data_IF_153708878316
#
_entry.id   IF_153708878316
#
_cell.length_a   1.000
_cell.length_b   1.000
_cell.length_c   1.000
_cell.angle_alpha   90.00
_cell.angle_beta   90.00
_cell.angle_gamma   90.00
#
_symmetry.space_group_name_H-M   'P 1'
#
loop_
_entity.id
_entity.type
_entity.pdbx_description
1 polymer ?
#
# COMPACT_ATOMS: atom_id res chain seq x y z
N UNK A 1 12.19 -4.37 15.03
CA UNK A 1 10.50 -4.83 14.23
C UNK A 1 10.62 -3.49 13.37
N UNK A 2 9.74 -3.83 11.75
CA UNK A 2 9.53 -2.85 11.25
C UNK A 2 8.66 -3.14 9.80
N UNK A 3 7.91 -2.72 9.21
CA UNK A 3 6.25 -3.47 8.56
C UNK A 3 7.41 -3.63 7.23
N UNK A 4 8.56 -2.98 6.65
CA UNK A 4 8.99 -2.90 5.74
C UNK A 4 10.73 -3.49 5.68
N UNK A 5 11.54 -3.87 4.46
CA UNK A 5 13.30 -3.87 5.06
C UNK A 5 13.32 -3.86 3.56
N UNK A 6 14.50 -4.27 3.31
CA UNK A 6 15.54 -4.27 2.49
C UNK A 6 16.63 -5.17 3.19
N UNK A 7 17.68 -6.04 1.83
CA UNK A 7 18.36 -6.66 2.18
C UNK A 7 19.36 -6.20 2.99
N UNK A 8 19.78 -5.07 3.07
CA UNK A 8 20.74 -4.58 3.40
C UNK A 8 20.79 -3.87 4.90
N UNK A 9 19.19 -4.31 5.48
CA UNK A 9 19.04 -3.89 7.15
C UNK A 9 18.48 -5.21 8.05
N UNK A 10 18.65 -6.04 8.93
CA UNK A 10 18.52 -6.97 10.00
C UNK A 10 17.28 -6.57 10.49
N UNK A 11 16.21 -5.72 9.70
CA UNK A 11 14.67 -5.55 10.49
C UNK A 11 14.17 -6.83 10.33
N UNK A 12 13.50 -7.51 11.40
CA UNK A 12 12.71 -8.19 11.48
C UNK A 12 11.41 -7.80 10.85
N UNK A 13 10.56 -8.07 10.18
CA UNK A 13 9.47 -7.72 9.48
C UNK A 13 7.95 -8.14 10.40
N UNK A 14 7.48 -7.00 10.32
CA UNK A 14 5.72 -7.25 11.28
C UNK A 14 4.81 -6.88 10.15
N UNK A 15 3.41 -7.35 10.54
CA UNK A 15 2.43 -6.91 9.89
C UNK A 15 2.05 -5.18 10.20
N UNK A 16 2.13 -4.23 8.97
CA UNK A 16 1.83 -3.06 8.86
C UNK A 16 0.60 -2.84 9.96
N UNK A 17 0.68 -1.98 11.30
CA UNK A 17 -0.12 -1.26 11.71
C UNK A 17 -1.62 -1.06 11.41
N UNK A 18 -1.55 -0.39 10.09
CA UNK A 18 -2.64 0.01 9.69
C UNK A 18 -3.63 -0.96 8.68
N UNK A 19 -3.03 -2.32 8.97
CA UNK A 19 -4.10 -3.38 8.59
C UNK A 19 -4.80 -3.40 10.16
N UNK A 20 -4.43 -3.16 11.56
CA UNK A 20 -5.16 -3.59 12.67
C UNK A 20 -6.09 -2.20 13.22
N UNK A 21 -6.06 -1.06 12.47
CA UNK A 21 -6.79 0.20 13.05
C UNK A 21 -7.87 0.23 12.25
N UNK A 22 -9.12 0.88 12.72
CA UNK A 22 -10.29 0.81 12.14
C UNK A 22 -10.57 1.69 11.22
N UNK A 23 -10.15 2.36 10.53
CA UNK A 23 -10.49 3.62 9.36
C UNK A 23 -10.80 2.17 8.39
N UNK A 24 -12.04 2.94 7.52
CA UNK A 24 -12.99 2.21 6.61
C UNK A 24 -11.80 1.44 5.12
N UNK A 25 -10.48 2.03 5.20
CA UNK A 25 -9.94 1.12 4.32
C UNK A 25 -8.95 0.91 4.91
N UNK A 26 -8.81 -0.26 6.21
CA UNK A 26 -8.25 -1.03 6.85
C UNK A 26 -8.51 -2.59 6.15
N UNK A 27 -7.37 -3.25 6.08
CA UNK A 27 -7.60 -4.60 5.75
C UNK A 27 -8.77 -5.40 6.05
N UNK A 28 -9.18 -5.20 7.45
CA UNK A 28 -10.19 -6.25 7.90
C UNK A 28 -11.79 -5.37 7.85
N UNK A 29 -11.82 -4.32 7.78
CA UNK A 29 -12.93 -3.50 7.16
C UNK A 29 -13.05 -3.98 5.78
N UNK A 30 -11.75 -3.89 4.69
CA UNK A 30 -12.21 -4.76 3.49
C UNK A 30 -12.65 -5.70 3.45
N UNK A 31 -11.74 -6.55 4.03
CA UNK A 31 -12.01 -8.12 4.15
C UNK A 31 -13.98 -8.38 4.37
N UNK A 32 -14.49 -7.63 5.63
CA UNK A 32 -16.22 -7.44 5.84
C UNK A 32 -16.78 -6.89 4.47
N UNK A 33 -15.70 -5.98 3.70
CA UNK A 33 -17.13 -5.22 2.68
C UNK A 33 -16.16 -6.00 1.65
N UNK A 34 -15.71 -7.43 1.55
CA UNK A 34 -15.37 -8.60 0.16
C UNK A 34 -16.90 -8.47 -0.41
N UNK A 35 -17.25 -8.73 -0.53
CA UNK A 35 -18.98 -9.13 -1.08
C UNK A 35 -18.95 -8.32 -2.17
N UNK A 36 -18.96 -6.56 -1.81
CA UNK A 36 -18.97 -5.89 -2.82
C UNK A 36 -18.18 -5.58 -4.25
N UNK A 37 -16.13 -6.17 -3.47
CA UNK A 37 -15.54 -6.02 -4.45
C UNK A 37 -16.03 -7.53 -5.51
N UNK A 38 -16.73 -8.26 -5.36
CA UNK A 38 -17.43 -9.47 -6.09
C UNK A 38 -18.42 -9.17 -6.91
N UNK A 39 -18.77 -7.74 -6.33
CA UNK A 39 -20.07 -7.49 -6.85
C UNK A 39 -20.07 -7.22 -8.81
N UNK A 40 -18.62 -6.94 -9.25
CA UNK A 40 -18.55 -6.85 -11.26
C UNK A 40 -17.93 -7.60 -11.56
N UNK A 41 -18.33 -8.85 -11.81
CA UNK A 41 -17.66 -10.01 -12.54
C UNK A 41 -16.71 -9.20 -13.12
N UNK A 42 -16.01 -10.06 -13.37
CA UNK A 42 -14.65 -9.86 -14.55
C UNK A 42 -15.09 -9.33 -16.10
N UNK A 43 -15.81 -9.91 -16.57
CA UNK A 43 -15.91 -9.43 -17.85
C UNK A 43 -16.71 -8.08 -18.27
N UNK A 44 -17.43 -7.45 -16.85
CA UNK A 44 -17.73 -6.08 -16.29
C UNK A 44 -17.03 -4.67 -16.25
N UNK A 45 -15.87 -5.45 -16.06
CA UNK A 45 -14.62 -4.31 -15.24
C UNK A 45 -14.01 -4.18 -16.20
N UNK A 46 -13.69 -2.65 -16.26
CA UNK A 46 -13.01 -1.68 -17.06
C UNK A 46 -11.59 -2.27 -17.62
N UNK A 47 -11.35 -2.57 -18.67
CA UNK A 47 -10.06 -2.94 -18.93
C UNK A 47 -9.36 -1.70 -19.49
N UNK A 48 -9.04 -1.27 -18.18
CA UNK A 48 -7.33 -0.49 -18.38
C UNK A 48 -6.79 -0.23 -17.16
N UNK A 49 -5.33 0.07 -16.95
CA UNK A 49 -4.48 -0.07 -16.13
C UNK A 49 -4.89 0.89 -15.11
N UNK A 50 -5.14 1.08 -13.51
CA UNK A 50 -5.48 1.98 -12.76
C UNK A 50 -4.57 1.82 -11.54
N UNK A 51 -4.59 3.36 -11.43
CA UNK A 51 -3.58 3.76 -10.12
C UNK A 51 -3.60 5.02 -9.27
N UNK A 52 -4.09 5.74 -8.31
CA UNK A 52 -4.02 6.56 -7.94
C UNK A 52 -2.95 6.86 -6.17
N UNK A 53 -2.49 7.53 -6.80
CA UNK A 53 -1.51 7.97 -5.35
C UNK A 53 -0.61 9.45 -5.21
N UNK A 54 0.06 9.97 -4.06
CA UNK A 54 0.48 10.92 -3.86
C UNK A 54 1.82 11.08 -4.62
N UNK A 55 2.60 11.81 -5.29
CA UNK A 55 3.51 12.11 -6.10
C UNK A 55 4.75 12.16 -5.51
N UNK A 56 4.93 11.23 -4.46
CA UNK A 56 6.44 11.22 -3.27
C UNK A 56 6.94 9.69 -3.54
N UNK A 57 8.74 9.46 -4.31
CA UNK A 57 9.42 8.27 -3.61
C UNK A 57 10.40 8.61 -2.68
N UNK A 58 10.90 7.49 -2.50
CA UNK A 58 11.98 6.83 -1.79
C UNK A 58 13.54 7.57 -2.71
N UNK A 59 14.60 8.00 -2.07
CA UNK A 59 15.85 8.13 -2.59
C UNK A 59 16.39 7.67 -3.26
N UNK A 60 16.29 6.06 -3.45
CA UNK A 60 16.62 5.04 -3.83
C UNK A 60 16.05 4.99 -5.88
N UNK A 61 15.39 5.46 -5.73
CA UNK A 61 14.24 5.61 -6.91
C UNK A 61 15.33 6.62 -7.86
N UNK A 62 15.83 6.27 -8.59
CA UNK A 62 16.59 7.34 -9.74
C UNK A 62 18.56 7.03 -9.36
N UNK A 63 18.42 5.81 -8.44
CA UNK A 63 19.91 5.48 -8.05
C UNK A 63 20.32 3.82 -8.43
N UNK A 64 20.99 3.92 -9.84
CA UNK A 64 21.59 2.83 -10.56
C UNK A 64 22.43 1.96 -9.70
N UNK A 65 22.73 2.22 -8.50
CA UNK A 65 23.12 1.37 -7.27
C UNK A 65 22.88 0.50 -6.75
N UNK A 66 21.48 0.67 -6.75
CA UNK A 66 20.76 -0.34 -5.42
C UNK A 66 19.35 -0.16 -6.43
N UNK A 67 18.66 0.11 -7.87
CA UNK A 67 17.44 -0.33 -8.31
C UNK A 67 17.74 -0.21 -9.64
N UNK A 68 17.98 -0.96 -10.87
CA UNK A 68 18.20 -1.30 -11.81
C UNK A 68 17.55 -1.98 -12.50
N UNK A 69 16.97 -1.62 -14.19
CA UNK A 69 16.17 -2.31 -14.87
C UNK A 69 17.01 -3.51 -15.69
N UNK A 70 16.87 -4.46 -16.14
CA UNK A 70 17.48 -5.54 -16.99
C UNK A 70 17.98 -4.90 -17.92
N UNK A 71 17.79 -3.65 -18.49
CA UNK A 71 18.74 -2.69 -20.12
C UNK A 71 19.33 -1.65 -19.37
N UNK A 72 19.36 -2.02 -17.93
CA UNK A 72 20.56 -1.12 -17.15
C UNK A 72 19.98 0.19 -16.77
N UNK A 73 19.15 0.44 -17.07
CA UNK A 73 18.44 2.28 -16.84
C UNK A 73 18.05 1.98 -14.92
N UNK A 74 18.65 3.08 -14.66
CA UNK A 74 18.17 2.93 -13.39
C UNK A 74 16.54 3.57 -12.79
N UNK A 75 15.86 2.89 -12.22
CA UNK A 75 14.17 3.09 -11.88
C UNK A 75 13.85 4.50 -11.51
N UNK A 76 13.06 5.44 -12.33
CA UNK A 76 12.55 6.43 -11.96
C UNK A 76 11.75 6.12 -10.56
N UNK A 77 11.10 7.72 -10.17
CA UNK A 77 10.71 7.53 -9.42
C UNK A 77 8.71 6.60 -9.55
N UNK A 78 8.06 5.47 -9.86
CA UNK A 78 7.13 5.05 -10.09
C UNK A 78 5.86 6.16 -10.39
N UNK A 79 5.67 6.48 -8.99
CA UNK A 79 4.72 7.12 -9.01
C UNK A 79 4.27 8.86 -9.64
N UNK A 80 5.37 9.22 -10.06
CA UNK A 80 5.60 10.29 -10.72
C UNK A 80 5.58 9.82 -12.40
N UNK A 81 6.29 8.88 -12.71
CA UNK A 81 7.06 8.65 -13.92
C UNK A 81 5.49 8.47 -14.58
N UNK A 82 5.08 7.45 -13.95
CA UNK A 82 3.41 7.08 -14.56
C UNK A 82 2.48 8.07 -14.95
N UNK A 83 2.49 8.94 -14.47
CA UNK A 83 2.07 10.52 -15.39
C UNK A 83 2.09 10.70 -16.59
N UNK A 84 3.38 10.87 -17.11
CA UNK A 84 3.96 10.55 -18.22
C UNK A 84 3.32 9.77 -19.73
N UNK A 85 3.27 8.27 -18.65
CA UNK A 85 3.64 6.97 -19.39
C UNK A 85 2.12 6.91 -19.71
N UNK A 86 1.17 7.18 -18.61
CA UNK A 86 -0.66 7.39 -18.62
C UNK A 86 -0.91 8.17 -19.45
N UNK A 87 -0.36 9.52 -19.57
CA UNK A 87 -0.84 10.61 -21.02
C UNK A 87 -0.53 10.09 -22.28
N UNK A 88 0.25 9.45 -22.40
CA UNK A 88 1.04 8.52 -23.44
C UNK A 88 -0.09 7.73 -24.28
N UNK A 89 -0.41 7.07 -22.81
CA UNK A 89 -0.65 5.71 -23.56
C UNK A 89 -2.22 5.63 -22.67
N UNK A 90 -3.50 6.90 -23.08
CA UNK A 90 -4.87 6.95 -21.80
C UNK A 90 -5.67 5.81 -22.23
N UNK A 91 -5.80 4.99 -23.68
CA UNK A 91 -6.49 3.63 -23.96
C UNK A 91 -5.99 2.42 -22.90
N UNK A 92 -4.80 2.70 -22.48
CA UNK A 92 -4.43 1.67 -21.60
C UNK A 92 -4.38 1.77 -20.42
N UNK A 93 -3.99 3.02 -19.54
CA UNK A 93 -3.08 3.60 -18.42
C UNK A 93 -4.19 4.67 -17.85
N UNK A 94 -4.20 4.39 -16.82
CA UNK A 94 -5.38 5.89 -16.15
C UNK A 94 -4.04 5.77 -14.68
N UNK A 95 -2.96 5.79 -14.67
CA UNK A 95 -2.74 6.17 -13.70
C UNK A 95 -1.23 6.75 -13.08
N UNK A 96 -2.33 7.66 -12.68
CA UNK A 96 -1.91 8.88 -11.99
C UNK A 96 -1.55 9.42 -11.06
N UNK A 97 -0.77 10.30 -10.52
CA UNK A 97 -0.61 10.71 -8.89
C UNK A 97 -1.81 11.82 -8.96
N UNK A 98 -2.04 12.21 -7.25
CA UNK A 98 -3.02 13.61 -6.80
C UNK A 98 -2.59 15.14 -7.78
N UNK A 99 -1.67 15.33 -7.93
CA UNK A 99 -1.13 16.18 -8.96
C UNK A 99 -2.04 16.23 -10.67
N UNK A 100 -2.52 15.44 -11.08
CA UNK A 100 -3.16 14.62 -12.14
C UNK A 100 -4.32 15.00 -12.32
N UNK A 101 -4.70 14.08 -11.30
CA UNK A 101 -6.11 13.17 -11.16
C UNK A 101 -6.68 13.45 -9.69
N UNK A 102 -7.90 13.36 -9.50
CA UNK A 102 -8.71 13.22 -8.22
C UNK A 102 -8.03 11.77 -7.42
N UNK A 103 -8.34 12.30 -6.71
CA UNK A 103 -8.14 10.98 -5.72
C UNK A 103 -9.33 9.73 -5.80
N UNK A 104 -9.25 8.54 -6.03
CA UNK A 104 -10.47 7.56 -5.48
C UNK A 104 -10.18 6.60 -4.45
N UNK A 105 -11.32 6.34 -3.85
CA UNK A 105 -12.05 5.52 -2.53
C UNK A 105 -11.61 4.31 -2.99
N UNK A 106 -10.48 3.94 -2.37
CA UNK A 106 -9.57 2.27 -2.36
C UNK A 106 -10.49 1.28 -2.49
N UNK A 107 -11.73 1.51 -1.74
CA UNK A 107 -12.74 0.41 -2.25
C UNK A 107 -13.63 0.28 -3.62
N UNK A 108 -13.18 1.82 -4.67
CA UNK A 108 -13.67 1.35 -5.62
C UNK A 108 -13.03 1.30 -6.96
N UNK A 109 -11.59 1.20 -6.42
CA UNK A 109 -10.65 0.44 -7.67
C UNK A 109 -10.79 -0.87 -7.97
N UNK A 110 -11.86 -1.47 -7.49
CA UNK A 110 -12.26 -2.77 -7.51
C UNK A 110 -12.88 -3.10 -9.18
N UNK A 111 -13.68 -1.68 -10.11
CA UNK A 111 -14.17 -1.71 -10.91
C UNK A 111 -13.41 -2.09 -12.39
N UNK A 112 -11.97 -1.63 -11.65
CA UNK A 112 -11.21 -1.91 -13.12
C UNK A 112 -10.23 -3.34 -13.28
N UNK A 113 -10.42 -3.97 -13.75
CA UNK A 113 -9.87 -5.89 -14.44
C UNK A 113 -7.77 -5.13 -13.49
N UNK A 114 -7.41 -4.26 -13.82
CA UNK A 114 -5.83 -3.97 -13.78
C UNK A 114 -5.69 -3.00 -12.79
N UNK A 115 -4.95 -3.55 -11.60
CA UNK A 115 -4.58 -2.14 -10.64
C UNK A 115 -3.22 -2.71 -10.34
N UNK A 116 -2.58 -0.67 -10.24
CA UNK A 116 -1.07 -0.25 -10.86
C UNK A 116 -0.44 -0.31 -9.01
N UNK A 117 0.00 -0.97 -8.43
CA UNK A 117 0.67 -0.73 -6.93
C UNK A 117 2.62 -0.18 -7.18
N UNK A 118 2.46 1.06 -6.90
CA UNK A 118 4.00 1.55 -6.61
C UNK A 118 4.58 1.50 -5.03
N UNK A 119 5.40 1.68 -4.70
CA UNK A 119 5.64 2.35 -3.43
C UNK A 119 6.13 3.35 -3.57
N UNK A 120 5.77 4.11 -2.31
CA UNK A 120 6.40 5.41 -1.88
C UNK A 120 7.53 5.67 -0.59
N UNK A 121 7.66 5.81 0.12
CA UNK A 121 8.88 6.38 1.01
C UNK A 121 9.75 4.92 1.49
N UNK A 122 8.23 3.50 1.58
CA UNK A 122 8.53 1.85 1.75
C UNK A 122 7.75 1.43 0.84
N UNK A 123 7.32 0.44 1.39
CA UNK A 123 6.37 -0.93 0.32
C UNK A 123 4.73 -0.01 0.57
N UNK A 124 4.23 -0.22 -0.16
CA UNK A 124 2.49 0.58 -0.01
C UNK A 124 1.57 -0.58 0.78
N UNK A 125 1.09 0.17 1.64
CA UNK A 125 0.08 -0.53 2.54
C UNK A 125 -1.49 -0.50 1.37
N UNK A 126 -1.26 -0.16 -0.42
CA UNK A 126 -2.48 -0.88 -0.72
C UNK A 126 -2.15 -1.58 -1.54
N UNK A 127 -1.13 -2.41 -1.48
CA UNK A 127 -0.61 -3.75 -2.18
C UNK A 127 -1.10 -4.96 -1.70
N UNK A 128 -1.13 -4.99 -0.23
CA UNK A 128 -1.90 -6.82 0.35
C UNK A 128 -3.77 -5.85 -0.30
N UNK A 129 -3.96 -4.98 -0.12
CA UNK A 129 -5.29 -4.59 -0.11
C UNK A 129 -5.62 -4.93 -2.17
N UNK A 130 -4.80 -4.58 -2.70
CA UNK A 130 -4.79 -5.03 -4.22
C UNK A 130 -5.32 -6.06 -4.48
N UNK A 131 -4.72 -7.32 -3.95
CA UNK A 131 -4.52 -8.44 -3.79
C UNK A 131 -6.37 -9.04 -3.43
N UNK A 132 -6.76 -8.31 -3.05
CA UNK A 132 -8.21 -8.85 -2.31
C UNK A 132 -9.29 -8.41 -3.22
N UNK A 133 -9.16 -7.49 -4.15
CA UNK A 133 -9.76 -7.05 -5.00
C UNK A 133 -10.94 -8.08 -5.68
N UNK A 134 -9.51 -9.08 -6.52
CA UNK A 134 -10.18 -9.42 -7.57
C UNK A 134 -9.78 -9.24 -9.14
N UNK A 135 -8.90 -8.23 -8.76
CA UNK A 135 -8.30 -7.10 -10.00
C UNK A 135 -7.05 -8.21 -10.88
N UNK A 136 -6.31 -7.85 -11.49
CA UNK A 136 -4.68 -8.37 -11.77
C UNK A 136 -3.98 -7.00 -11.10
N UNK A 137 -2.77 -7.58 -10.38
CA UNK A 137 -2.42 -6.54 -9.84
C UNK A 137 -0.47 -6.37 -10.71
N UNK A 138 -0.56 -5.65 -11.07
CA UNK A 138 1.01 -4.70 -11.48
C UNK A 138 1.52 -4.49 -10.38
N UNK A 139 2.86 -5.04 -10.33
CA UNK A 139 3.59 -4.35 -8.58
C UNK A 139 5.11 -3.87 -8.92
N UNK A 140 5.29 -2.46 -9.03
CA UNK A 140 6.67 -1.40 -9.39
C UNK A 140 8.15 -2.65 -8.85
N UNK A 141 8.77 -2.57 -9.64
CA UNK A 141 9.94 -3.31 -8.71
C UNK A 141 10.38 -2.31 -7.95
N UNK A 142 10.99 -3.02 -6.75
CA UNK A 142 11.66 -2.23 -5.52
C UNK A 142 12.50 -3.54 -4.88
N UNK A 143 13.58 -2.68 -3.89
CA UNK A 143 14.74 -3.10 -3.03
C UNK A 143 13.80 -3.64 -2.06
N UNK A 144 12.84 -2.90 -1.39
CA UNK A 144 11.61 -3.28 -0.35
C UNK A 144 10.69 -4.26 -0.31
N UNK A 145 10.88 -4.89 1.05
CA UNK A 145 9.71 -5.90 0.72
C UNK A 145 9.14 -6.06 2.47
N UNK A 146 7.65 -6.01 2.55
CA UNK A 146 6.78 -6.54 3.51
C UNK A 146 6.92 -7.89 4.09
N UNK A 147 6.15 -8.63 5.38
CA UNK A 147 6.43 -9.64 5.63
C UNK A 147 5.53 -10.23 4.64
N UNK A 148 4.98 -10.90 3.98
CA UNK A 148 4.51 -11.74 3.16
C UNK A 148 4.62 -11.62 1.58
N UNK A 149 5.96 -10.62 1.28
CA UNK A 149 6.32 -10.54 -0.32
C UNK A 149 7.37 -11.85 -0.47
N UNK A 150 8.23 -12.31 0.49
CA UNK A 150 8.71 -13.52 0.04
C UNK A 150 7.45 -15.52 -0.42
N UNK A 151 6.51 -15.22 -0.22
CA UNK A 151 5.58 -15.86 -0.42
C UNK A 151 4.68 -15.49 -1.61
N UNK A 152 4.92 -14.47 -1.80
CA UNK A 152 3.78 -14.42 -3.25
C UNK A 152 5.06 -14.63 -4.70
N UNK A 153 4.17 -14.97 -5.88
CA UNK A 153 5.20 -15.45 -7.09
C UNK A 153 4.92 -14.31 -8.08
N UNK A 154 5.41 -14.00 -8.50
CA UNK A 154 5.32 -13.23 -10.13
C UNK A 154 4.60 -13.90 -11.13
N UNK A 155 3.77 -13.36 -11.83
CA UNK A 155 3.03 -14.27 -12.85
C UNK A 155 1.87 -15.36 -12.37
N UNK A 156 2.30 -15.44 -11.11
CA UNK A 156 0.88 -16.69 -10.01
C UNK A 156 0.27 -15.45 -9.39
N UNK A 157 0.62 -14.51 -8.57
CA UNK A 157 0.02 -13.78 -7.75
C UNK A 157 -0.12 -12.02 -7.98
N UNK A 158 0.89 -11.93 -8.83
CA UNK A 158 1.16 -10.36 -9.75
C UNK A 158 1.65 -10.26 -10.70
N UNK A 159 1.52 -8.94 -11.46
CA UNK A 159 2.62 -9.06 -13.04
C UNK A 159 3.76 -8.05 -12.25
N UNK A 160 5.02 -8.33 -12.45
CA UNK A 160 6.01 -7.26 -12.10
C UNK A 160 6.13 -6.43 -13.51
N UNK A 161 6.24 -4.80 -13.32
CA UNK A 161 7.13 -4.05 -14.01
C UNK A 161 7.91 -3.36 -13.20
N UNK A 162 8.40 -2.25 -14.13
CA UNK A 162 9.89 -1.81 -14.16
C UNK A 162 10.94 -2.88 -13.84
N UNK A 163 10.90 -3.51 -14.40
CA UNK A 163 11.85 -5.00 -14.50
C UNK A 163 12.84 -5.07 -15.75
N UNK A 164 12.50 -5.12 -16.72
CA UNK A 164 13.03 -4.97 -18.18
C UNK A 164 13.56 -3.74 -18.73
N UNK A 165 12.75 -2.31 -18.79
CA UNK A 165 12.88 -1.35 -18.55
C UNK A 165 11.88 -0.18 -18.12
N UNK A 166 11.85 0.83 -17.97
CA UNK A 166 11.23 1.84 -17.44
C UNK A 166 9.21 2.23 -17.74
N UNK A 167 9.52 1.09 -19.03
CA UNK A 167 8.14 1.48 -20.04
C UNK A 167 7.08 0.33 -20.05
N UNK A 168 7.97 -1.06 -19.71
CA UNK A 168 6.93 -2.28 -19.38
C UNK A 168 6.00 -2.32 -18.98
N UNK A 169 5.01 -1.40 -18.03
CA UNK A 169 3.79 -1.97 -17.80
C UNK A 169 2.99 -1.52 -18.72
N UNK A 170 3.36 -0.95 -20.12
CA UNK A 170 2.46 -0.85 -21.47
C UNK A 170 2.61 -1.74 -22.16
N UNK A 171 3.58 -2.92 -22.10
CA UNK A 171 3.66 -4.28 -22.58
C UNK A 171 2.85 -5.08 -21.55
N UNK A 172 3.07 -4.87 -20.41
CA UNK A 172 2.30 -6.10 -19.11
C UNK A 172 0.81 -5.67 -19.73
N UNK A 173 0.32 -4.41 -19.83
CA UNK A 173 -1.24 -4.42 -19.99
C UNK A 173 -1.57 -5.15 -21.23
N UNK A 174 -1.06 -4.90 -21.75
CA UNK A 174 -0.89 -5.42 -23.51
C UNK A 174 -1.11 -7.06 -23.66
N UNK A 175 -0.22 -7.20 -22.71
CA UNK A 175 -0.22 -8.65 -22.30
C UNK A 175 -1.55 -9.63 -21.75
N UNK A 176 -1.46 -8.32 -20.99
CA UNK A 176 -2.88 -8.52 -20.30
C UNK A 176 -4.14 -8.76 -20.87
N UNK A 177 -4.44 -7.58 -21.75
CA UNK A 177 -5.34 -7.49 -22.12
C UNK A 177 -5.94 -8.78 -23.78
N UNK A 178 -4.30 -9.31 -24.15
CA UNK A 178 -4.55 -10.03 -25.24
C UNK A 178 -4.65 -11.76 -24.72
N UNK A 179 -4.38 -11.66 -23.29
CA UNK A 179 -4.18 -13.14 -22.11
C UNK A 179 -5.19 -12.75 -21.28
N UNK A 180 -6.39 -12.27 -21.68
CA UNK A 180 -7.47 -12.21 -20.29
C UNK A 180 -7.52 -13.26 -19.72
N UNK A 181 -7.80 -14.60 -20.49
CA UNK A 181 -7.89 -15.80 -19.15
C UNK A 181 -6.89 -15.94 -18.46
N UNK A 182 -5.83 -15.73 -18.89
CA UNK A 182 -4.70 -16.05 -18.02
C UNK A 182 -4.60 -15.04 -16.86
N UNK A 183 -4.54 -13.61 -17.30
CA UNK A 183 -4.58 -12.37 -16.58
C UNK A 183 -6.19 -12.73 -15.25
N UNK A 184 -7.49 -12.96 -15.56
CA UNK A 184 -8.29 -13.16 -15.05
C UNK A 184 -7.94 -14.39 -13.22
N UNK A 185 -7.14 -15.50 -14.63
CA UNK A 185 -6.63 -16.78 -13.06
C UNK A 185 -5.49 -16.13 -12.27
N UNK A 186 -4.47 -15.37 -12.61
CA UNK A 186 -3.80 -14.31 -11.53
C UNK A 186 -4.86 -13.35 -10.49
N UNK A 187 -5.13 -13.09 -11.32
CA UNK A 187 -5.76 -12.24 -10.26
C UNK A 187 -7.28 -13.12 -9.00
N UNK A 188 -7.09 -13.89 -9.47
CA UNK A 188 -7.86 -15.35 -8.83
C UNK A 188 -6.94 -15.87 -7.45
N UNK A 189 -5.86 -16.12 -8.35
CA UNK A 189 -4.80 -16.63 -7.29
C UNK A 189 -4.29 -15.13 -6.35
N UNK A 190 -4.29 -14.27 -6.40
CA UNK A 190 -3.82 -12.82 -5.80
C UNK A 190 -4.90 -13.26 -4.62
N UNK A 191 -6.30 -13.15 -5.24
CA UNK A 191 -7.54 -13.40 -4.32
C UNK A 191 -7.60 -14.28 -3.05
N UNK A 192 -7.38 -15.52 -3.71
CA UNK A 192 -7.11 -16.51 -2.72
C UNK A 192 -6.02 -16.75 -1.88
N UNK A 193 -4.64 -15.93 -2.41
CA UNK A 193 -3.49 -16.01 -1.49
C UNK A 193 -4.35 -14.63 -0.21
N UNK A 194 -4.50 -14.14 -0.89
CA UNK A 194 -4.91 -12.55 0.01
C UNK A 194 -6.14 -13.19 1.46
N UNK A 195 -6.91 -13.82 1.13
CA UNK A 195 -8.00 -14.69 2.02
C UNK A 195 -7.38 -16.01 2.59
N UNK A 196 -6.14 -16.34 2.73
CA UNK A 196 -5.57 -17.28 2.98
C UNK A 196 -4.81 -17.06 3.73
N UNK A 197 -3.62 -15.99 4.01
CA UNK A 197 -2.74 -15.78 4.47
C UNK A 197 -2.58 -14.06 4.78
N UNK A 198 -3.23 -13.05 4.66
CA UNK A 198 -3.42 -11.65 4.86
C UNK A 198 -4.54 -11.55 5.50
N UNK A 199 -5.00 -12.73 6.08
CA UNK A 199 -6.35 -11.92 7.15
C UNK A 199 -5.86 -11.70 8.34
N UNK A 200 -6.64 -11.14 9.20
CA UNK A 200 -6.37 -10.33 10.66
C UNK A 200 -5.75 -11.90 10.95
N UNK A 201 -6.54 -13.29 11.10
CA UNK A 201 -5.89 -14.09 11.77
C UNK A 201 -4.48 -14.64 12.06
N UNK A 202 -4.48 -14.54 10.63
CA UNK A 202 -2.81 -15.08 9.81
C UNK A 202 -1.68 -13.92 9.92
N UNK A 203 -1.82 -12.79 10.56
CA UNK A 203 -1.30 -11.81 10.92
C UNK A 203 -1.15 -12.06 11.95
N UNK A 204 -2.08 -12.53 13.47
CA UNK A 204 -1.73 -12.81 14.29
C UNK A 204 -1.00 -13.88 14.58
N UNK A 205 -1.71 -15.02 13.90
CA UNK A 205 -0.53 -16.28 13.77
C UNK A 205 1.76 -15.70 13.61
N UNK A 206 1.09 -15.39 12.63
CA UNK A 206 2.39 -14.58 12.11
C UNK A 206 3.44 -13.92 13.21
N UNK A 207 2.99 -12.91 13.61
CA UNK A 207 3.32 -12.07 14.95
C UNK A 207 3.19 -13.35 16.51
N UNK A 208 2.55 -13.97 16.56
CA UNK A 208 2.44 -15.00 17.53
C UNK A 208 4.02 -15.44 17.35
N UNK A 209 4.26 -16.32 16.50
CA UNK A 209 5.37 -17.25 15.84
C UNK A 209 6.52 -16.27 15.92
N UNK A 210 6.77 -15.09 15.64
CA UNK A 210 7.30 -14.05 15.69
C UNK A 210 8.03 -14.06 16.67
N UNK A 211 7.24 -13.22 17.80
CA UNK A 211 7.72 -12.88 18.77
C UNK A 211 7.72 -14.14 20.03
N UNK A 212 7.50 -15.35 19.44
CA UNK A 212 7.97 -17.14 19.82
C UNK A 212 9.11 -16.83 19.78
N UNK A 213 9.14 -16.78 18.48
CA UNK A 213 10.76 -17.50 18.37
C UNK A 213 11.85 -16.38 18.74
N UNK A 214 11.65 -15.17 18.77
CA UNK A 214 12.41 -14.20 18.93
C UNK A 214 12.80 -14.06 21.05
N UNK A 215 11.64 -14.32 21.57
CA UNK A 215 11.81 -14.96 22.82
C UNK A 215 12.91 -15.84 23.93
N UNK A 216 12.98 -16.92 22.53
CA UNK A 216 14.13 -17.79 22.78
C UNK A 216 15.28 -17.12 22.74
N UNK A 217 15.81 -16.74 21.98
CA UNK A 217 16.86 -15.52 21.88
C UNK A 217 17.41 -14.17 22.96
N UNK A 218 16.22 -13.64 23.79
CA UNK A 218 16.57 -13.01 25.31
C UNK A 218 17.58 -13.79 26.17
N UNK A 219 18.63 -13.06 26.38
CA UNK A 219 19.38 -13.46 27.57
C UNK A 219 18.63 -13.37 29.16
N UNK A 220 17.94 -12.66 29.09
CA UNK A 220 16.79 -12.46 30.60
C UNK A 220 15.65 -12.68 30.49
N UNK A 221 14.72 -12.97 31.23
CA UNK A 221 13.20 -13.13 31.83
C UNK A 221 12.83 -11.79 31.32
N UNK A 222 11.86 -11.01 30.28
CA UNK A 222 11.03 -9.56 30.86
C UNK A 222 10.23 -9.55 32.07
N UNK A 223 11.15 -8.42 32.71
CA UNK A 223 9.76 -8.07 34.15
C UNK A 223 9.41 -6.95 33.75
N UNK A 224 8.07 -7.12 34.71
CA UNK A 224 7.32 -5.68 34.90
C UNK A 224 7.76 -4.48 36.18
N UNK A 225 8.88 -5.00 36.67
CA UNK A 225 9.30 -4.40 37.79
C UNK A 225 9.78 -2.49 37.53
N UNK A 226 10.10 -2.80 36.46
CA UNK A 226 10.79 -1.28 35.51
C UNK A 226 10.00 -0.77 34.80
N UNK A 227 8.59 -1.02 34.66
CA UNK A 227 7.90 -0.59 34.07
C UNK A 227 6.77 0.15 34.97
N UNK A 228 6.29 1.48 34.51
CA UNK A 228 5.42 2.25 35.05
C UNK A 228 3.70 1.47 35.09
N UNK A 229 3.37 1.03 33.94
CA UNK A 229 2.38 0.59 33.75
C UNK A 229 2.83 -1.21 33.12
N UNK A 230 1.90 -2.07 33.10
CA UNK A 230 2.36 -3.87 33.32
C UNK A 230 0.59 -4.16 33.01
N UNK A 231 0.17 -4.20 31.99
CA UNK A 231 -1.66 -4.80 31.68
C UNK A 231 -1.42 -5.91 31.07
N UNK A 232 -2.61 -6.93 30.84
CA UNK A 232 -2.73 -7.52 29.53
C UNK A 232 -3.29 -6.57 27.96
N UNK A 233 -2.98 -6.66 26.93
CA UNK A 233 -3.45 -6.24 25.91
C UNK A 233 -4.52 -5.62 26.12
N UNK A 234 -5.52 -7.09 26.28
CA UNK A 234 -6.97 -7.20 26.33
C UNK A 234 -7.43 -5.93 27.08
N UNK A 235 -6.49 -5.70 28.34
CA UNK A 235 -7.55 -4.50 29.04
C UNK A 235 -6.97 -2.91 28.52
N UNK A 236 -6.51 -2.66 27.73
CA UNK A 236 -6.41 -1.45 26.64
C UNK A 236 -6.88 -1.44 26.12
N UNK A 237 -7.37 -2.71 24.99
CA UNK A 237 -8.59 -2.23 24.35
C UNK A 237 -9.92 -2.49 25.20
N UNK A 238 -10.24 -2.88 26.14
CA UNK A 238 -11.49 -2.99 26.67
C UNK A 238 -11.40 -1.44 26.88
N UNK A 239 -10.06 -0.58 27.88
CA UNK A 239 -10.56 0.46 28.36
C UNK A 239 -10.50 1.64 26.76
N UNK A 240 -9.73 1.36 25.99
CA UNK A 240 -10.06 2.29 24.47
C UNK A 240 -11.24 1.71 23.84
N UNK A 241 -12.29 1.23 24.02
CA UNK A 241 -13.71 0.71 23.94
C UNK A 241 -14.36 1.93 24.68
N UNK A 242 -14.74 1.91 25.98
CA UNK A 242 -15.13 2.78 26.89
C UNK A 242 -14.72 4.62 26.91
N UNK A 243 -13.28 4.70 26.19
CA UNK A 243 -12.60 6.16 26.27
C UNK A 243 -13.66 6.69 25.33
N UNK A 244 -14.00 8.02 26.07
CA UNK A 244 -14.76 8.97 25.09
C UNK A 244 -13.71 9.48 24.02
N UNK A 245 -12.39 9.56 24.02
CA UNK A 245 -11.78 10.28 23.12
C UNK A 245 -11.30 9.15 21.84
N UNK A 246 -11.84 7.82 21.98
CA UNK A 246 -11.32 6.70 21.14
C UNK A 246 -12.61 5.67 20.78
N UNK A 247 -13.51 5.89 21.65
CA UNK A 247 -15.07 5.51 21.79
C UNK A 247 -15.47 5.00 20.12
N UNK A 248 -15.41 6.44 19.57
CA UNK A 248 -15.51 6.82 18.21
C UNK A 248 -14.59 6.69 16.77
N UNK A 249 -13.79 6.35 17.91
CA UNK A 249 -12.99 6.22 16.32
C UNK A 249 -12.24 4.54 16.25
N UNK A 250 -13.36 3.95 16.14
CA UNK A 250 -13.42 2.11 15.77
C UNK A 250 -15.20 1.75 15.86
N UNK A 251 -14.89 0.53 14.60
CA UNK A 251 -16.11 -0.02 14.95
C UNK A 251 -15.48 -0.98 15.85
N UNK A 252 -15.54 -1.07 17.82
CA UNK A 252 -15.35 -1.99 18.29
C UNK A 252 -15.48 -3.32 18.69
N UNK A 253 -16.63 -3.49 17.78
CA UNK A 253 -17.48 -4.65 17.46
C UNK A 253 -16.42 -5.73 17.06
N UNK A 254 -15.58 -5.27 15.75
CA UNK A 254 -14.62 -6.44 15.61
C UNK A 254 -13.54 -6.61 16.21
N UNK A 255 -13.45 -6.26 17.20
CA UNK A 255 -12.53 -6.35 18.57
C UNK A 255 -12.75 -7.52 19.54
N UNK A 256 -14.49 -7.86 19.78
CA UNK A 256 -14.99 -7.84 20.92
C UNK A 256 -14.76 -9.50 21.01
N UNK A 257 -14.47 -10.37 20.35
CA UNK A 257 -14.11 -11.41 20.25
C UNK A 257 -12.58 -11.79 21.00
N UNK A 258 -11.95 -10.71 20.87
CA UNK A 258 -10.96 -10.65 21.97
C UNK A 258 -10.84 -10.11 23.83
N UNK A 259 -11.60 -9.29 23.33
CA UNK A 259 -12.27 -8.21 24.95
C UNK A 259 -13.21 -9.32 25.44
N UNK A 260 -14.23 -9.80 25.44
CA UNK A 260 -15.25 -10.01 25.84
C UNK A 260 -15.67 -11.81 25.89
N UNK A 261 -14.90 -12.34 24.82
CA UNK A 261 -15.31 -13.94 25.25
C UNK A 261 -13.71 -14.73 24.89
N UNK A 262 -12.68 -13.79 25.11
CA UNK A 262 -11.10 -14.32 25.41
C UNK A 262 -11.11 -14.82 26.83
N UNK A 263 -10.73 -16.43 27.15
CA UNK A 263 -10.08 -16.62 28.24
C UNK A 263 -8.69 -16.41 28.06
N UNK A 264 -8.28 -15.07 28.51
CA UNK A 264 -7.08 -14.70 28.58
C UNK A 264 -6.83 -14.86 29.94
N UNK A 265 -5.92 -15.95 30.08
CA UNK A 265 -5.54 -16.42 31.71
C UNK A 265 -4.79 -15.83 32.33
N UNK A 266 -4.18 -14.20 31.88
CA UNK A 266 -3.75 -13.57 32.64
C UNK A 266 -4.28 -12.02 32.76
N UNK A 267 -5.24 -11.74 32.19
CA UNK A 267 -6.56 -11.16 32.34
C UNK A 267 -7.77 -11.80 33.61
N UNK A 268 -7.21 -12.35 34.37
CA UNK A 268 -8.24 -12.92 35.69
C UNK A 268 -8.75 -12.30 35.91
N UNK A 269 -10.21 -11.95 36.64
CA UNK A 269 -11.06 -11.22 36.91
C UNK A 269 -10.25 -10.71 38.32
N UNK A 270 -10.51 -9.34 38.32
CA UNK A 270 -10.49 -8.53 39.57
C UNK A 270 -9.35 -7.00 39.43
N UNK A 271 -9.04 -6.63 38.64
CA UNK A 271 -9.21 -5.19 38.70
C UNK A 271 -8.93 -4.68 36.84
N UNK A 272 -9.31 -4.14 36.47
CA UNK A 272 -8.95 -3.94 34.66
C UNK A 272 -7.68 -2.94 34.61
N UNK A 273 -7.48 -2.08 36.16
CA UNK A 273 -6.13 -1.07 35.73
C UNK A 273 -6.98 0.18 35.51
N UNK A 274 -8.19 0.56 34.94
CA UNK A 274 -8.30 1.50 34.08
C UNK A 274 -8.19 3.17 33.98
N UNK A 275 -7.86 3.40 35.62
CA UNK A 275 -7.28 3.94 35.77
C UNK A 275 -6.01 4.65 35.32
N UNK A 276 -5.01 3.55 36.11
CA UNK A 276 -3.86 4.01 35.41
C UNK A 276 -3.43 4.20 34.15
N UNK A 277 -4.54 2.98 33.00
CA UNK A 277 -4.48 3.33 31.71
C UNK A 277 -4.59 4.63 31.72
N UNK A 278 -5.51 5.24 31.91
CA UNK A 278 -6.05 6.55 31.44
C UNK A 278 -4.75 7.93 32.19
N UNK A 279 -4.51 7.52 33.13
CA UNK A 279 -3.29 8.21 33.61
C UNK A 279 -1.86 8.27 32.72
N UNK A 280 -1.63 6.97 32.02
CA UNK A 280 -1.13 7.07 30.92
C UNK A 280 -1.13 7.25 29.84
N UNK A 281 -2.28 7.18 29.45
CA UNK A 281 -3.04 7.95 28.24
C UNK A 281 -2.84 10.03 28.32
N UNK A 282 -3.44 10.32 29.27
CA UNK A 282 -2.98 11.75 29.41
C UNK A 282 -1.48 12.36 29.69
N UNK A 283 -0.37 11.44 29.55
CA UNK A 283 0.71 11.87 29.87
C UNK A 283 1.40 12.12 28.39
N UNK A 284 2.21 13.23 28.11
CA UNK A 284 2.34 13.84 27.05
C UNK A 284 3.44 12.66 26.13
N UNK A 285 4.31 12.47 27.77
CA UNK A 285 5.28 11.64 27.02
C UNK A 285 5.42 10.15 26.72
N UNK A 286 4.10 9.49 26.61
CA UNK A 286 3.79 7.92 27.06
C UNK A 286 2.14 8.01 26.04
N UNK A 287 2.12 9.05 25.71
CA UNK A 287 0.94 8.64 24.35
C UNK A 287 1.41 8.20 22.83
N UNK A 288 0.60 7.49 22.02
CA UNK A 288 0.33 7.87 20.97
C UNK A 288 -0.04 8.33 19.99
N UNK A 289 0.66 9.79 19.69
CA UNK A 289 0.43 10.83 19.16
C UNK A 289 -0.74 10.94 17.89
N UNK A 290 -1.40 10.55 17.59
CA UNK A 290 -2.59 10.48 16.67
C UNK A 290 -2.85 12.16 16.31
N UNK A 291 -2.76 13.10 17.43
CA UNK A 291 -2.95 14.57 17.15
C UNK A 291 -1.73 15.26 16.54
N UNK A 292 -0.58 14.81 16.23
CA UNK A 292 0.09 15.56 15.29
C UNK A 292 0.24 15.78 14.02
N UNK A 293 -1.33 15.22 13.72
CA UNK A 293 -1.68 15.89 11.60
C UNK A 293 -3.04 16.46 11.64
N UNK A 294 -2.94 17.24 13.11
CA UNK A 294 -4.33 18.28 13.16
C UNK A 294 -3.95 19.64 13.20
N UNK A 295 -2.35 20.03 13.65
CA UNK A 295 -2.04 20.95 14.47
C UNK A 295 -0.94 22.24 13.05
N UNK A 296 -0.81 21.33 12.45
CA UNK A 296 -0.01 21.95 11.04
C UNK A 296 -0.98 22.53 9.78
N UNK A 297 -2.52 22.62 9.93
CA UNK A 297 -3.37 23.51 9.04
C UNK A 297 -4.04 24.43 9.70
N UNK A 298 -3.53 24.72 10.97
CA UNK A 298 -4.11 26.55 11.77
C UNK A 298 -2.81 27.22 11.52
N UNK A 299 -1.34 27.11 10.61
CA UNK A 299 -0.56 27.61 11.20
C UNK A 299 -0.23 28.33 9.40
N UNK A 300 -0.97 28.23 8.53
CA UNK A 300 -0.80 29.07 7.04
C UNK A 300 -0.39 30.24 7.43
N UNK A 301 0.59 30.90 7.25
CA UNK A 301 1.08 32.35 7.01
C UNK A 301 -0.16 32.92 6.28
N UNK A 302 -0.70 34.54 6.97
CA UNK A 302 -1.61 35.01 6.41
C UNK A 302 -0.83 35.45 4.78
N UNK A 303 -1.56 35.42 3.57
CA UNK A 303 -1.08 36.25 2.58
C UNK A 303 -0.90 38.32 2.80
N UNK A 304 0.22 38.66 2.17
CA UNK A 304 0.64 39.70 2.30
C UNK A 304 -0.05 40.94 2.38
N UNK A 305 -0.22 41.83 3.37
CA UNK A 305 -1.48 42.35 2.74
C UNK A 305 -1.59 43.52 1.64
N UNK A 306 -2.68 43.17 0.63
CA UNK A 306 -3.23 43.89 -0.42
C UNK A 306 -2.65 45.37 0.38
N UNK A 307 -2.13 46.54 -0.69
CA UNK A 307 -1.80 47.65 -0.72
C UNK A 307 -2.83 48.41 -0.95
N UNK A 308 -3.70 49.23 0.11
CA UNK A 308 -4.97 49.91 -0.04
C UNK A 308 -5.11 50.40 -1.39
N UNK A 309 -6.12 50.68 -1.55
CA UNK A 309 -6.76 51.22 -2.64
C UNK A 309 -7.42 52.59 -1.77
N UNK A 310 -6.67 53.35 -2.52
CA UNK A 310 -7.23 55.16 -2.05
C UNK A 310 -7.96 55.13 -3.09
N UNK A 311 -9.21 56.10 -3.08
CA UNK A 311 -10.31 56.26 -4.06
C UNK A 311 -10.14 57.56 -4.79
N UNK A 312 -10.98 57.09 -5.76
CA UNK A 312 -10.44 57.83 -7.31
C UNK A 312 -11.52 57.31 -8.54
N UNK A 313 -12.94 57.95 -8.43
CA UNK A 313 -13.94 57.85 -9.43
C UNK A 313 -12.97 57.62 -11.19
N UNK A 314 -13.83 57.17 -11.92
CA UNK A 314 -14.54 57.77 -13.09
C UNK A 314 -15.03 56.32 -14.06
N UNK A 315 -16.49 56.09 -14.18
CA UNK A 315 -17.15 56.64 -15.61
C UNK A 315 -16.64 55.34 -17.01
N UNK A 316 -17.90 54.61 -17.02
CA UNK A 316 -18.00 53.99 -18.80
C UNK A 316 -17.54 53.61 -19.61
N UNK A 317 -17.97 52.20 -19.98
CA UNK A 317 -18.45 52.10 -21.31
C UNK A 317 -18.26 50.55 -22.16
N UNK A 318 -19.46 50.44 -22.15
CA UNK A 318 -19.36 49.00 -23.75
C UNK A 318 -18.79 47.92 -23.61
N UNK A 319 -19.90 46.80 -24.13
CA UNK A 319 -20.29 45.94 -25.06
C UNK A 319 -19.35 45.27 -26.17
N UNK A 320 -19.66 44.15 -26.23
CA UNK A 320 -20.01 43.24 -27.64
C UNK A 320 -18.72 42.61 -27.56
N UNK A 321 -17.97 41.73 -28.40
CA UNK A 321 -19.19 40.47 -29.32
C UNK A 321 -18.22 39.27 -29.70
N UNK A 322 -18.40 37.62 -29.83
CA UNK A 322 -18.67 36.84 -30.87
C UNK A 322 -17.14 36.49 -31.49
N UNK A 323 -17.45 35.59 -31.86
CA UNK A 323 -16.42 34.86 -32.93
C UNK A 323 -15.98 33.58 -32.77
N UNK A 324 -16.48 32.31 -32.54
CA UNK A 324 -16.37 31.75 -34.02
C UNK A 324 -14.96 31.53 -34.51
N UNK A 325 -14.71 30.44 -35.59
CA UNK A 325 -14.99 28.75 -35.82
C UNK A 325 -13.56 28.33 -36.33
N UNK A 326 -13.76 26.88 -36.43
CA UNK A 326 -13.45 25.75 -37.86
C UNK A 326 -11.99 25.38 -37.41
N UNK A 327 -11.44 24.25 -37.94
CA UNK A 327 -11.89 23.04 -38.61
C UNK A 327 -11.13 22.26 -39.28
N UNK A 328 -11.43 20.88 -39.30
CA UNK A 328 -10.98 19.37 -40.13
C UNK A 328 -9.59 19.84 -40.00
N UNK A 329 -9.10 18.44 -40.07
CA UNK A 329 -8.96 17.05 -40.08
C UNK A 329 -8.11 16.44 -41.37
N UNK A 330 -7.34 15.00 -41.29
CA UNK A 330 -6.90 14.27 -41.89
C UNK A 330 -6.65 13.11 -41.58
N UNK A 331 -7.11 11.93 -42.39
CA UNK A 331 -7.08 10.34 -41.64
C UNK A 331 -5.28 10.69 -42.75
N UNK A 332 -4.62 9.45 -42.65
CA UNK A 332 -4.40 8.07 -42.19
C UNK A 332 -3.54 7.65 -43.02
N UNK A 333 -3.05 5.81 -42.36
CA UNK A 333 -2.33 4.76 -42.88
C UNK A 333 -1.84 3.93 -42.02
N UNK A 334 -2.55 2.72 -42.06
CA UNK A 334 -2.06 1.70 -41.48
C UNK A 334 -0.64 0.55 -41.68
N UNK A 335 -0.27 -0.30 -41.16
CA UNK A 335 0.79 -1.06 -41.43
C UNK A 335 0.46 -2.26 -40.37
N UNK A 336 0.04 -3.30 -41.10
CA UNK A 336 0.13 -5.12 -40.40
C UNK A 336 1.80 -5.49 -39.87
N UNK A 337 1.41 -6.15 -38.43
CA UNK A 337 2.57 -7.18 -38.77
C UNK A 337 2.07 -8.19 -38.30
N UNK A 338 2.71 -9.67 -38.93
CA UNK A 338 1.76 -11.09 -38.31
C UNK A 338 2.55 -11.04 -37.08
N UNK A 339 2.44 -12.22 -36.08
CA UNK A 339 2.49 -12.59 -35.40
C UNK A 339 3.55 -13.95 -35.17
N UNK A 340 4.38 -14.39 -34.06
CA UNK A 340 5.66 -15.41 -33.91
C UNK A 340 5.36 -15.52 -32.24
N UNK A 341 4.54 -16.68 -31.80
CA UNK A 341 4.40 -17.06 -30.20
C UNK A 341 5.32 -17.76 -30.15
N UNK A 342 6.26 -17.27 -28.81
CA UNK A 342 7.75 -17.48 -28.12
C UNK A 342 7.00 -18.24 -26.95
N UNK A 343 6.78 -19.52 -26.62
CA UNK A 343 6.39 -20.14 -25.61
C UNK A 343 7.90 -20.33 -24.20
N UNK A 344 7.35 -19.58 -23.27
CA UNK A 344 8.18 -19.05 -21.98
C UNK A 344 8.04 -20.23 -20.76
N UNK A 345 9.26 -21.43 -20.97
CA UNK A 345 9.80 -21.85 -20.33
C UNK A 345 10.77 -22.12 -19.49
N UNK A 346 11.47 -20.71 -19.54
CA UNK A 346 13.13 -20.23 -19.17
C UNK A 346 12.87 -19.72 -17.51
N UNK A 347 11.54 -19.44 -17.17
CA UNK A 347 11.76 -18.73 -15.63
C UNK A 347 11.53 -19.26 -14.63
N UNK A 348 12.01 -20.65 -14.63
CA UNK A 348 12.24 -21.49 -13.32
C UNK A 348 13.42 -22.04 -12.68
N UNK A 349 14.42 -20.93 -13.50
CA UNK A 349 15.71 -21.23 -12.94
C UNK A 349 16.51 -20.32 -12.04
N UNK A 350 15.52 -19.17 -11.34
CA UNK A 350 15.79 -17.98 -11.02
C UNK A 350 15.54 -18.05 -9.27
N UNK A 351 15.92 -19.06 -8.93
CA UNK A 351 15.70 -19.46 -7.71
C UNK A 351 16.68 -20.46 -6.60
N UNK A 352 17.71 -20.64 -7.10
CA UNK A 352 18.10 -21.66 -6.08
C UNK A 352 19.13 -21.00 -5.17
N UNK A 353 19.41 -21.59 -4.07
CA UNK A 353 20.35 -20.73 -2.62
C UNK A 353 21.73 -21.60 -3.19
N UNK A 354 22.46 -20.64 -3.37
CA UNK A 354 23.86 -21.53 -3.24
C UNK A 354 24.60 -21.27 -1.68
N UNK A 355 24.71 -22.86 -1.63
CA UNK A 355 25.06 -23.39 -0.15
C UNK A 355 26.77 -23.41 0.00
N UNK A 356 26.60 -22.53 1.35
CA UNK A 356 27.71 -22.39 1.20
C UNK A 356 28.99 -22.90 2.27
N UNK A 357 29.06 -23.85 1.58
CA UNK A 357 30.42 -24.82 2.69
C UNK A 357 31.76 -23.93 2.25
N UNK A 358 32.81 -24.03 3.68
CA UNK A 358 33.76 -23.67 3.88
C UNK A 358 35.21 -23.15 3.29
N UNK A 359 35.86 -22.43 3.67
CA UNK A 359 37.27 -22.73 3.95
C UNK A 359 37.83 -22.31 5.70
N UNK A 360 38.08 -22.92 6.41
CA UNK A 360 38.87 -22.95 7.85
C UNK A 360 40.29 -22.67 7.02
N UNK A 361 40.38 -21.38 7.32
CA UNK A 361 42.36 -21.07 7.09
C UNK A 361 43.07 -21.44 8.84
N UNK A 362 43.82 -22.33 8.77
CA UNK A 362 44.90 -22.39 9.25
C UNK A 362 46.25 -21.50 9.26
N UNK A 363 46.08 -20.73 10.67
CA UNK A 363 47.44 -20.00 10.98
C UNK A 363 47.52 -19.38 12.49
N UNK A 364 48.19 -19.31 13.57
CA UNK A 364 49.70 -20.09 13.44
C UNK A 364 49.73 -20.54 15.03
#
# INVERSE_FOLDING_TARGET
MAWSKSEDNGALLVPYSGAFRCPEDSWDAMETDRANFTTIAWEDRKEIAFGRWNGFCTYYYGRPDLLVTEDGAAVPCPRTYLNNLSVANPELLAAYDTSKARPMPLGHQHMYKYLVSTDGWSISSKFDKYLLMGSLVFKAASIRKGFYYDALRPYEHYVPFMVKHKDDLVEAVKWAISHDAEAHKIAQNAFAFARKNLTRRARFCYLFRLITELAKHFKYKPTCKRRKLCIPVVEELKFMRINHQSNHSCNWRVLEVYTDNGNDPIAAPGNSRHFEVRQHHVDPLHWPRDDLYVMELDNAVPPPAAAAAGAGAMQQGGRHMQGSSGGQGREGQGAQLQGGALLWKDAEKLVEPRDGRRRQRRMG
#
